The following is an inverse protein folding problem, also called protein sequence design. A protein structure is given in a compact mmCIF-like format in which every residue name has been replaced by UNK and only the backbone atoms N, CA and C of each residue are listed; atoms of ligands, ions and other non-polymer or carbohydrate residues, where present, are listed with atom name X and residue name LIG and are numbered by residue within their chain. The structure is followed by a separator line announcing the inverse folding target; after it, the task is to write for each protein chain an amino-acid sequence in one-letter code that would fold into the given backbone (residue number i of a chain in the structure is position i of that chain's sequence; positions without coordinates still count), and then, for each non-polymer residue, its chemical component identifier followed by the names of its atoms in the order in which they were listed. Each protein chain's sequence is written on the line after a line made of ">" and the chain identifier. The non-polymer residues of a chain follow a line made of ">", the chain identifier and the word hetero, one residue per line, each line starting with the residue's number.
data_IF_258327241636
#
_entry.id   IF_258327241636
#
_cell.length_a   1.000
_cell.length_b   1.000
_cell.length_c   1.000
_cell.angle_alpha   90.00
_cell.angle_beta   90.00
_cell.angle_gamma   90.00
#
_symmetry.space_group_name_H-M   'P 1'
#
loop_
_entity.id
_entity.type
_entity.pdbx_description
1 polymer ?
#
# COMPACT_ATOMS: atom_id res chain seq x y z
N UNK A 1 -14.54 3.35 -1.41
CA UNK A 1 -13.67 3.06 -0.75
C UNK A 1 -13.03 2.70 1.00
N UNK A 2 -12.50 2.04 1.17
CA UNK A 2 -12.17 1.65 2.56
C UNK A 2 -10.63 2.51 2.82
N UNK A 3 -10.67 3.59 3.85
CA UNK A 3 -9.73 4.31 4.66
C UNK A 3 -9.17 3.73 6.02
N UNK A 4 -8.79 2.60 6.09
CA UNK A 4 -7.86 2.56 7.30
C UNK A 4 -6.52 3.44 7.87
N UNK A 5 -6.93 3.84 8.67
CA UNK A 5 -6.24 5.19 9.08
C UNK A 5 -5.45 4.57 10.72
N UNK A 6 -4.04 4.51 10.68
CA UNK A 6 -3.58 4.45 11.81
C UNK A 6 -3.31 5.85 12.96
N UNK A 7 -3.57 5.98 14.09
CA UNK A 7 -3.92 6.99 15.13
C UNK A 7 -3.76 6.99 16.17
N UNK A 8 -2.65 8.22 16.81
CA UNK A 8 -2.21 8.36 17.83
C UNK A 8 -2.47 10.07 18.70
N UNK A 9 -1.43 10.70 19.64
CA UNK A 9 -2.07 12.30 19.43
C UNK A 9 -2.69 12.76 18.72
N UNK A 10 -2.18 12.53 17.50
CA UNK A 10 -2.01 14.12 16.75
C UNK A 10 -2.73 13.25 15.49
N UNK A 11 -4.23 13.91 15.17
CA UNK A 11 -5.07 13.75 13.74
C UNK A 11 -4.65 14.12 12.20
N UNK A 12 -3.44 15.01 12.70
CA UNK A 12 -3.12 16.23 11.42
C UNK A 12 -2.46 15.30 10.46
N UNK A 13 -2.00 14.20 10.20
CA UNK A 13 -1.45 13.09 9.45
C UNK A 13 -2.97 12.96 8.59
N UNK A 14 -3.79 12.39 9.29
CA UNK A 14 -4.98 11.80 8.97
C UNK A 14 -5.42 12.72 8.27
N UNK A 15 -6.00 13.58 8.41
CA UNK A 15 -6.80 14.76 8.30
C UNK A 15 -6.00 15.11 6.92
N UNK A 16 -4.90 15.59 7.19
CA UNK A 16 -4.80 15.71 6.00
C UNK A 16 -4.35 15.13 4.47
N UNK A 17 -4.13 13.23 4.72
CA UNK A 17 -4.20 12.68 4.26
C UNK A 17 -5.49 12.34 3.25
N UNK A 18 -7.00 12.18 4.55
CA UNK A 18 -8.24 12.11 3.60
C UNK A 18 -8.85 13.24 2.73
N UNK A 19 -8.25 14.65 3.17
CA UNK A 19 -8.62 16.41 2.44
C UNK A 19 -7.68 15.89 0.95
N UNK A 20 -6.43 15.68 1.05
CA UNK A 20 -5.63 15.57 -0.42
C UNK A 20 -6.13 14.17 -1.10
N UNK A 21 -6.59 13.10 -0.58
CA UNK A 21 -7.49 12.04 -0.89
C UNK A 21 -8.90 12.65 -1.95
N UNK A 22 -9.46 13.22 -1.40
CA UNK A 22 -10.66 13.78 -1.26
C UNK A 22 -12.07 12.39 -1.25
N UNK A 23 -12.47 12.44 -0.08
CA UNK A 23 -13.24 11.88 0.67
C UNK A 23 -14.40 11.83 -0.77
N UNK A 24 -15.34 10.45 -0.51
CA UNK A 24 -16.05 10.81 -1.98
C UNK A 24 -17.44 10.03 -1.21
N UNK A 25 -18.76 10.33 -1.24
CA UNK A 25 -20.07 9.83 -0.56
C UNK A 25 -20.03 8.07 -1.11
N UNK A 26 -20.07 7.79 0.62
CA UNK A 26 -20.32 6.53 0.81
C UNK A 26 -18.91 5.75 1.01
N UNK A 27 -17.80 6.74 0.95
CA UNK A 27 -16.25 5.76 1.27
C UNK A 27 -16.74 5.98 2.87
N UNK A 28 -15.86 4.83 3.13
CA UNK A 28 -15.70 4.27 4.51
C UNK A 28 -14.61 4.51 5.10
N UNK A 29 -14.43 4.96 6.45
CA UNK A 29 -13.52 5.02 7.18
C UNK A 29 -13.19 4.51 8.67
N UNK A 30 -12.03 3.90 8.86
CA UNK A 30 -11.44 2.80 9.84
C UNK A 30 -10.29 3.24 10.59
N UNK A 31 -10.61 3.93 11.88
CA UNK A 31 -9.54 4.53 12.92
C UNK A 31 -9.06 3.61 13.56
N UNK A 32 -7.99 2.85 13.42
CA UNK A 32 -7.14 1.98 14.56
C UNK A 32 -6.20 2.51 15.23
N UNK A 33 -6.90 2.24 16.37
CA UNK A 33 -6.19 2.99 17.70
C UNK A 33 -5.66 2.20 18.99
N UNK A 34 -4.44 2.79 19.47
CA UNK A 34 -3.94 1.59 20.56
C UNK A 34 -4.99 1.63 22.03
N UNK A 35 -5.25 0.61 22.58
CA UNK A 35 -5.50 0.44 23.77
C UNK A 35 -4.39 0.01 25.04
N UNK A 36 -4.70 0.89 26.09
CA UNK A 36 -5.78 1.65 26.88
C UNK A 36 -5.62 2.56 26.10
N UNK A 37 -6.74 3.37 25.65
CA UNK A 37 -6.97 5.20 25.68
C UNK A 37 -6.04 6.07 26.16
N UNK A 38 -5.47 6.71 25.36
CA UNK A 38 -4.97 8.11 26.25
C UNK A 38 -5.54 9.02 26.10
N UNK A 39 -6.38 10.21 26.77
CA UNK A 39 -6.79 11.30 26.51
C UNK A 39 -6.93 11.84 25.15
N UNK A 40 -5.67 11.80 25.08
CA UNK A 40 -5.22 13.02 24.00
C UNK A 40 -5.37 11.96 22.88
N UNK A 41 -5.15 10.42 22.69
CA UNK A 41 -5.72 9.72 21.49
C UNK A 41 -6.82 10.08 21.25
N UNK A 42 -7.95 10.36 22.56
CA UNK A 42 -9.67 10.02 22.45
C UNK A 42 -9.62 12.01 21.77
N UNK A 43 -9.23 12.79 22.50
CA UNK A 43 -9.04 14.35 21.81
C UNK A 43 -8.75 14.48 20.59
N UNK A 44 -7.97 13.89 19.65
CA UNK A 44 -7.46 13.74 18.65
C UNK A 44 -8.55 12.87 17.32
N UNK A 45 -8.86 11.83 17.93
CA UNK A 45 -10.19 11.02 17.37
C UNK A 45 -11.54 11.62 17.24
N UNK A 46 -11.66 12.66 18.44
CA UNK A 46 -13.28 13.22 18.30
C UNK A 46 -12.87 14.47 17.35
N UNK A 47 -11.58 15.39 17.48
CA UNK A 47 -11.45 16.39 16.49
C UNK A 47 -11.62 16.16 15.21
N UNK A 48 -10.67 14.76 14.69
CA UNK A 48 -10.74 14.16 13.17
C UNK A 48 -12.12 13.96 13.25
N UNK A 49 -13.56 13.40 13.53
CA UNK A 49 -14.64 12.97 13.29
C UNK A 49 -15.55 14.03 13.57
N UNK A 50 -15.17 14.99 13.87
CA UNK A 50 -15.80 16.33 14.35
C UNK A 50 -15.64 16.81 13.32
N UNK A 51 -14.32 17.08 12.66
CA UNK A 51 -14.09 17.60 11.15
C UNK A 51 -14.81 17.06 10.25
N UNK A 52 -14.22 16.28 10.03
CA UNK A 52 -14.98 14.91 8.78
C UNK A 52 -16.79 14.70 8.55
N UNK A 53 -16.91 14.69 9.81
CA UNK A 53 -18.73 14.90 9.45
C UNK A 53 -19.21 16.26 9.31
N UNK A 54 -18.88 17.09 9.43
CA UNK A 54 -18.77 18.38 8.95
C UNK A 54 -18.42 19.01 7.52
N UNK A 55 -17.07 18.16 6.94
CA UNK A 55 -16.52 18.48 5.41
C UNK A 55 -17.41 17.70 4.59
N UNK A 56 -17.44 16.50 4.83
CA UNK A 56 -18.11 15.43 4.11
C UNK A 56 -19.20 14.78 4.47
N UNK A 57 -20.25 14.47 3.62
CA UNK A 57 -21.32 13.62 3.76
C UNK A 57 -21.54 12.84 3.71
N UNK A 58 -22.32 11.63 4.26
CA UNK A 58 -22.39 10.38 3.62
C UNK A 58 -21.41 9.69 4.08
N UNK A 59 -20.48 9.76 4.98
CA UNK A 59 -19.33 9.58 5.51
C UNK A 59 -19.05 8.33 6.32
N UNK A 60 -18.96 6.79 6.62
CA UNK A 60 -18.91 6.10 7.58
C UNK A 60 -17.89 5.71 8.33
N UNK A 61 -17.69 6.76 9.76
CA UNK A 61 -16.64 6.33 10.31
C UNK A 61 -16.58 5.46 11.60
N UNK A 62 -15.90 4.55 11.55
CA UNK A 62 -15.62 3.62 12.55
C UNK A 62 -14.23 3.52 13.59
N UNK A 63 -14.30 3.16 14.49
CA UNK A 63 -13.18 2.99 15.54
C UNK A 63 -12.81 1.38 15.54
N UNK A 64 -11.64 0.88 15.58
CA UNK A 64 -11.14 -0.45 15.63
C UNK A 64 -9.54 -0.16 16.49
N UNK A 65 -10.08 -0.52 17.76
CA UNK A 65 -9.12 -0.46 19.19
C UNK A 65 -8.27 -2.15 19.78
N UNK A 66 -6.99 -1.59 19.06
CA UNK A 66 -6.26 -3.21 19.61
C UNK A 66 -5.55 -2.84 20.69
N UNK A 67 -4.61 -3.64 21.07
CA UNK A 67 -3.54 -3.54 22.04
C UNK A 67 -1.80 -3.89 21.33
N UNK A 68 -1.41 -2.68 20.94
CA UNK A 68 -0.11 -3.31 20.55
C UNK A 68 0.97 -3.91 21.02
N UNK A 69 0.96 -3.97 22.19
CA UNK A 69 1.92 -4.53 22.70
C UNK A 69 1.74 -6.47 23.16
N UNK A 70 0.51 -6.91 22.10
CA UNK A 70 -0.35 -8.14 22.49
C UNK A 70 -0.70 -8.23 20.88
N UNK A 71 0.33 -9.31 20.25
CA UNK A 71 0.27 -9.79 18.84
C UNK A 71 -0.88 -10.64 18.41
N UNK A 72 -1.90 -10.48 19.44
CA UNK A 72 -3.51 -10.82 19.22
C UNK A 72 -4.30 -9.70 18.26
N UNK A 73 -3.61 -8.34 18.58
CA UNK A 73 -4.21 -7.01 17.86
C UNK A 73 -3.98 -7.89 16.03
N UNK A 74 -3.15 -8.45 15.89
CA UNK A 74 -2.74 -8.59 14.54
C UNK A 74 -3.80 -9.67 13.73
N UNK A 75 -4.42 -10.37 15.04
CA UNK A 75 -5.75 -11.43 14.37
C UNK A 75 -6.79 -10.58 14.58
N UNK A 76 -7.39 -9.64 15.65
CA UNK A 76 -8.44 -8.48 15.26
C UNK A 76 -8.46 -7.51 14.41
N UNK A 77 -7.38 -7.32 14.12
CA UNK A 77 -7.14 -6.56 12.49
C UNK A 77 -7.47 -7.09 11.80
N UNK A 78 -6.80 -8.65 11.06
CA UNK A 78 -6.98 -9.18 10.12
C UNK A 78 -8.95 -9.93 9.98
N UNK A 79 -9.00 -9.81 11.00
CA UNK A 79 -10.48 -10.41 11.54
C UNK A 79 -11.97 -9.31 10.67
N UNK A 80 -11.14 -8.43 11.29
CA UNK A 80 -12.04 -6.72 10.91
C UNK A 80 -11.78 -6.86 9.20
N UNK A 81 -10.34 -6.70 8.79
CA UNK A 81 -10.17 -6.64 7.76
C UNK A 81 -10.79 -7.49 6.48
N UNK A 82 -10.53 -8.65 6.96
CA UNK A 82 -10.98 -9.83 5.91
C UNK A 82 -12.59 -10.08 5.57
N UNK A 83 -13.40 -9.50 6.26
CA UNK A 83 -14.73 -9.03 6.03
C UNK A 83 -15.07 -8.12 5.05
N UNK A 84 -14.35 -7.35 4.79
CA UNK A 84 -14.33 -6.23 3.54
C UNK A 84 -13.06 -6.72 2.46
N UNK A 85 -12.25 -8.19 2.39
CA UNK A 85 -11.79 -8.18 1.44
C UNK A 85 -11.59 -7.91 -0.34
N UNK A 86 -12.88 -7.93 -0.16
CA UNK A 86 -13.25 -7.96 -2.01
C UNK A 86 -13.68 -6.59 -1.95
N UNK A 87 -13.30 -5.29 -1.30
CA UNK A 87 -13.22 -3.53 -1.21
C UNK A 87 -11.96 -3.17 -1.42
N UNK A 88 -11.60 -2.22 -2.42
CA UNK A 88 -10.38 -1.32 -2.17
C UNK A 88 -10.21 -0.29 -1.08
N UNK A 89 -8.92 -0.54 -0.47
CA UNK A 89 -7.95 -0.07 0.76
C UNK A 89 -7.33 0.95 0.58
N UNK A 90 -7.47 2.44 1.18
CA UNK A 90 -5.84 2.56 0.98
C UNK A 90 -5.62 3.04 2.96
N UNK A 91 -4.19 2.49 2.89
CA UNK A 91 -3.91 2.09 4.26
C UNK A 91 -2.92 3.52 4.68
N UNK A 92 -3.53 4.42 5.33
CA UNK A 92 -3.24 5.85 5.81
C UNK A 92 -2.11 5.23 7.11
N UNK A 93 -0.82 5.23 7.21
CA UNK A 93 -0.13 4.55 8.09
C UNK A 93 1.22 5.76 8.85
N UNK A 94 0.87 7.15 9.29
CA UNK A 94 1.56 8.02 9.70
C UNK A 94 1.32 7.97 10.77
N UNK A 95 0.12 7.79 11.60
CA UNK A 95 -0.04 8.26 13.23
C UNK A 95 -0.30 7.10 13.84
N UNK A 96 0.47 7.47 15.38
CA UNK A 96 -0.25 6.11 16.23
C UNK A 96 1.24 5.85 16.73
N UNK A 97 1.04 4.21 17.56
CA UNK A 97 2.58 3.69 17.61
C UNK A 97 2.90 3.10 16.71
N UNK A 98 3.88 2.90 16.78
CA UNK A 98 4.92 1.92 15.29
C UNK A 98 4.53 0.76 15.42
N UNK A 99 4.51 -0.07 16.31
CA UNK A 99 3.93 -1.45 16.50
C UNK A 99 2.28 -1.61 16.07
N UNK A 100 2.06 -0.10 16.22
CA UNK A 100 0.04 -0.34 15.53
C UNK A 100 0.18 -0.44 13.87
N UNK A 101 0.98 0.33 13.31
CA UNK A 101 1.03 0.60 12.08
C UNK A 101 1.70 -0.90 11.33
N UNK A 102 2.96 -1.35 12.27
CA UNK A 102 3.68 -2.90 11.22
C UNK A 102 2.37 -3.59 11.47
N UNK A 103 1.65 -3.42 12.44
CA UNK A 103 0.35 -4.73 12.94
C UNK A 103 -0.30 -4.34 11.69
N UNK A 104 -1.21 -3.79 11.47
CA UNK A 104 -2.06 -3.07 10.43
C UNK A 104 -1.25 -3.41 9.14
N UNK A 105 -0.73 -2.94 8.82
CA UNK A 105 0.37 -3.85 7.18
C UNK A 105 0.34 -4.77 7.56
N UNK A 106 0.90 -5.62 8.31
CA UNK A 106 0.88 -7.14 8.62
C UNK A 106 -0.25 -7.95 8.38
N UNK A 107 -1.34 -7.53 8.76
CA UNK A 107 -3.04 -8.05 8.65
C UNK A 107 -3.08 -7.85 7.11
N UNK A 108 -3.27 -6.49 6.68
CA UNK A 108 -3.64 -6.34 5.02
C UNK A 108 -2.63 -6.91 4.53
N UNK A 109 -1.13 -6.97 4.64
CA UNK A 109 -0.35 -8.01 3.66
C UNK A 109 -0.76 -9.70 3.80
N UNK A 110 -1.08 -10.12 4.65
CA UNK A 110 -1.62 -11.11 4.85
C UNK A 110 -2.72 -12.17 4.59
N UNK A 111 -3.75 -11.17 4.34
CA UNK A 111 -4.69 -11.08 3.58
C UNK A 111 -4.75 -10.94 2.22
N UNK A 112 -3.64 -10.50 1.54
CA UNK A 112 -3.49 -10.01 0.18
C UNK A 112 -4.89 -9.11 -0.26
N UNK A 113 -4.86 -8.07 0.68
CA UNK A 113 -5.79 -7.39 0.13
C UNK A 113 -5.42 -6.08 -1.36
N UNK A 114 -6.74 -5.86 -1.94
CA UNK A 114 -6.13 -4.90 -3.11
C UNK A 114 -6.28 -3.34 -2.50
N UNK A 115 -4.93 -2.83 -2.52
CA UNK A 115 -4.84 -1.52 -1.76
C UNK A 115 -3.55 -0.76 -1.87
N UNK A 116 -3.65 0.04 -1.45
CA UNK A 116 -2.66 1.57 -1.74
C UNK A 116 -2.13 1.85 -0.34
N UNK A 117 -0.42 2.06 0.04
CA UNK A 117 -0.40 2.62 1.80
C UNK A 117 0.33 3.61 1.17
N UNK A 118 0.05 4.80 1.70
CA UNK A 118 0.36 6.08 2.20
C UNK A 118 0.97 6.36 3.46
N UNK A 119 2.12 7.05 3.19
CA UNK A 119 2.97 7.36 4.64
C UNK A 119 3.48 8.58 4.27
N UNK A 120 3.68 9.58 5.53
CA UNK A 120 3.80 10.91 5.58
C UNK A 120 5.43 11.23 6.15
N UNK A 121 6.19 11.82 5.77
CA UNK A 121 7.51 12.07 6.61
C UNK A 121 6.75 12.81 8.20
N UNK A 122 8.06 12.41 9.02
CA UNK A 122 7.69 13.15 10.42
C UNK A 122 7.55 14.42 10.60
N UNK A 123 8.50 14.80 9.38
CA UNK A 123 8.19 16.52 8.98
C UNK A 123 7.03 17.15 8.38
N UNK A 124 6.53 16.06 7.89
CA UNK A 124 5.25 16.52 6.77
C UNK A 124 5.90 17.08 5.63
N UNK A 125 6.88 17.10 5.62
CA UNK A 125 7.43 17.73 4.20
C UNK A 125 7.37 17.20 2.78
N UNK A 126 7.03 15.79 2.73
CA UNK A 126 6.69 14.44 1.72
C UNK A 126 5.76 13.76 2.22
N UNK A 127 5.25 13.01 1.15
CA UNK A 127 4.17 11.67 1.34
C UNK A 127 5.09 10.58 0.49
N UNK A 128 5.10 9.46 0.92
CA UNK A 128 5.24 8.18 0.09
C UNK A 128 4.30 7.35 0.00
N UNK A 129 3.70 6.88 -1.45
CA UNK A 129 2.61 5.93 -1.58
C UNK A 129 3.05 5.09 -2.66
N UNK A 130 2.85 3.49 -1.90
CA UNK A 130 2.76 2.30 -2.86
C UNK A 130 1.67 1.41 -3.05
N UNK A 131 1.61 0.44 -3.86
CA UNK A 131 0.85 -0.31 -3.70
C UNK A 131 0.95 -1.52 -2.62
N UNK A 132 0.30 -2.15 -2.01
CA UNK A 132 0.24 -3.25 -0.50
C UNK A 132 1.11 -3.92 -1.48
N UNK A 133 1.11 -4.90 -2.65
CA UNK A 133 1.62 -5.73 -2.98
C UNK A 133 2.94 -5.66 -2.73
N UNK A 134 3.54 -4.85 -2.55
CA UNK A 134 5.34 -4.55 -2.73
C UNK A 134 5.43 -5.05 -1.65
N UNK A 135 4.99 -5.30 -0.21
CA UNK A 135 5.26 -5.46 0.66
C UNK A 135 5.26 -7.46 1.18
N UNK A 136 5.41 -8.17 -0.05
CA UNK A 136 5.22 -9.04 -0.16
C UNK A 136 6.69 -9.86 -0.89
N UNK A 137 7.29 -10.61 -0.63
CA UNK A 137 7.68 -11.84 -1.39
C UNK A 137 7.37 -12.06 -3.01
N UNK A 138 9.01 -11.45 -3.75
CA UNK A 138 8.84 -10.94 -5.01
C UNK A 138 9.08 -12.41 -5.10
N UNK A 139 8.18 -12.84 -6.08
CA UNK A 139 8.50 -14.30 -6.56
C UNK A 139 8.83 -14.26 -8.06
N UNK A 140 9.95 -14.10 -8.99
CA UNK A 140 10.51 -14.18 -10.54
C UNK A 140 10.62 -15.76 -11.04
N UNK A 141 10.03 -16.53 -11.79
CA UNK A 141 10.92 -17.14 -13.07
C UNK A 141 12.20 -16.50 -12.96
N UNK A 142 12.67 -17.70 -13.44
CA UNK A 142 14.66 -17.28 -14.34
C UNK A 142 14.31 -16.58 -15.37
N UNK A 143 13.27 -17.28 -16.00
CA UNK A 143 12.91 -15.94 -17.76
C UNK A 143 13.07 -14.78 -17.09
N UNK A 144 11.98 -14.03 -16.44
CA UNK A 144 11.04 -12.77 -16.16
C UNK A 144 12.10 -12.28 -15.10
N UNK A 145 13.64 -13.23 -14.11
CA UNK A 145 14.59 -12.25 -13.85
C UNK A 145 15.27 -11.47 -14.85
N UNK A 146 15.75 -12.80 -15.44
CA UNK A 146 16.59 -13.01 -16.62
C UNK A 146 16.22 -11.17 -17.62
N UNK A 147 14.86 -10.90 -17.98
CA UNK A 147 14.26 -9.73 -18.35
C UNK A 147 14.66 -8.71 -18.14
N UNK A 148 14.53 -8.42 -16.86
CA UNK A 148 14.90 -7.23 -15.88
C UNK A 148 16.34 -7.21 -15.61
N UNK A 149 17.17 -8.04 -15.72
CA UNK A 149 18.72 -7.65 -15.83
C UNK A 149 18.80 -7.14 -17.25
N UNK A 150 18.63 -7.91 -18.24
CA UNK A 150 18.32 -7.71 -19.57
C UNK A 150 18.17 -5.95 -19.99
N UNK A 151 16.87 -5.77 -19.49
CA UNK A 151 16.35 -4.11 -19.31
C UNK A 151 17.29 -3.32 -19.07
N UNK A 152 18.05 -3.94 -17.82
CA UNK A 152 19.04 -2.25 -16.84
C UNK A 152 20.01 -2.66 -17.87
N UNK A 153 21.09 -3.89 -18.10
CA UNK A 153 21.90 -3.64 -19.25
C UNK A 153 21.24 -2.91 -20.72
N UNK A 154 20.66 -2.15 -20.85
CA UNK A 154 19.94 -1.61 -22.16
C UNK A 154 19.35 -2.32 -22.74
N UNK A 155 18.99 -3.68 -22.61
CA UNK A 155 17.98 -4.62 -23.87
C UNK A 155 16.57 -4.08 -23.66
N UNK A 156 15.84 -2.76 -23.71
CA UNK A 156 14.59 -2.42 -23.59
C UNK A 156 13.96 -2.56 -24.85
N UNK A 157 13.58 -3.05 -25.47
CA UNK A 157 12.65 -3.45 -26.11
C UNK A 157 12.47 -5.27 -26.52
N UNK A 158 11.21 -5.82 -26.93
CA UNK A 158 10.74 -6.91 -27.11
C UNK A 158 11.42 -7.91 -27.91
N UNK A 159 12.08 -7.16 -29.41
CA UNK A 159 12.63 -7.73 -30.50
C UNK A 159 14.40 -8.05 -29.75
N UNK A 160 14.67 -6.91 -29.10
CA UNK A 160 16.62 -6.87 -28.50
C UNK A 160 16.21 -8.61 -27.31
N UNK A 161 15.23 -8.39 -27.03
CA UNK A 161 15.12 -9.24 -25.14
C UNK A 161 15.37 -10.72 -25.57
N UNK A 162 14.02 -10.80 -26.98
CA UNK A 162 13.82 -12.07 -27.81
C UNK A 162 15.55 -12.94 -28.09
N UNK A 163 16.18 -11.83 -28.88
CA UNK A 163 16.99 -12.00 -29.74
C UNK A 163 18.05 -12.80 -28.82
N UNK A 164 18.75 -11.86 -27.57
CA UNK A 164 19.26 -12.16 -26.58
C UNK A 164 19.03 -13.65 -25.89
N UNK A 165 18.03 -13.29 -25.41
CA UNK A 165 17.80 -14.57 -24.21
C UNK A 165 17.17 -15.84 -25.42
N UNK A 166 17.37 -15.62 -26.71
CA UNK A 166 17.35 -17.07 -27.37
C UNK A 166 15.67 -17.52 -26.99
N UNK A 167 14.52 -16.52 -26.87
CA UNK A 167 13.49 -16.48 -26.28
C UNK A 167 12.12 -16.24 -27.33
N UNK A 168 11.24 -17.22 -27.67
CA UNK A 168 10.07 -16.39 -28.92
C UNK A 168 9.79 -15.42 -28.50
N UNK A 169 9.94 -14.03 -29.53
CA UNK A 169 8.65 -12.54 -28.91
C UNK A 169 7.63 -12.77 -28.29
N UNK A 170 6.52 -13.94 -29.07
CA UNK A 170 5.45 -14.21 -28.65
C UNK A 170 5.37 -14.60 -26.47
N UNK A 171 6.62 -15.44 -26.34
CA UNK A 171 7.06 -15.63 -25.00
C UNK A 171 7.22 -14.19 -24.16
N UNK A 172 8.36 -13.55 -24.61
CA UNK A 172 8.88 -12.78 -23.87
C UNK A 172 8.23 -10.87 -23.43
N UNK A 173 7.13 -10.82 -24.57
CA UNK A 173 5.71 -10.07 -25.02
C UNK A 173 5.18 -10.60 -23.56
N UNK A 174 4.74 -11.79 -24.11
CA UNK A 174 3.51 -12.31 -22.38
C UNK A 174 4.26 -12.19 -20.61
N UNK A 175 5.25 -12.46 -21.24
CA UNK A 175 5.90 -12.06 -19.72
C UNK A 175 6.49 -11.01 -19.10
N UNK A 176 6.83 -9.71 -20.40
CA UNK A 176 6.89 -8.16 -20.34
C UNK A 176 5.87 -7.53 -19.76
N UNK A 177 4.56 -8.22 -20.31
CA UNK A 177 3.35 -7.60 -20.07
C UNK A 177 2.61 -8.09 -18.63
N UNK A 178 3.25 -8.99 -18.57
CA UNK A 178 3.09 -9.65 -16.85
C UNK A 178 3.81 -8.57 -15.68
N UNK A 179 4.88 -8.99 -16.14
CA UNK A 179 6.07 -7.50 -15.10
C UNK A 179 5.42 -6.44 -15.07
N UNK A 180 5.05 -5.79 -16.17
CA UNK A 180 4.91 -4.18 -16.65
C UNK A 180 3.16 -4.36 -15.13
N UNK A 181 2.38 -5.34 -15.77
CA UNK A 181 1.12 -5.08 -14.30
C UNK A 181 1.35 -5.42 -13.31
N UNK A 182 2.28 -6.14 -12.92
CA UNK A 182 2.79 -6.05 -11.71
C UNK A 182 3.67 -5.38 -11.63
N UNK A 183 3.79 -3.86 -11.98
CA UNK A 183 4.69 -2.94 -11.96
C UNK A 183 5.83 -2.87 -11.66
N UNK A 184 6.71 -3.36 -11.73
CA UNK A 184 8.16 -3.76 -12.09
C UNK A 184 8.70 -3.03 -13.15
N UNK A 185 7.77 -2.70 -14.29
CA UNK A 185 8.19 -2.40 -15.65
C UNK A 185 7.50 -0.81 -16.07
N UNK A 186 7.77 0.16 -16.31
CA UNK A 186 6.86 0.77 -17.31
C UNK A 186 7.38 0.54 -18.78
N UNK A 187 6.38 1.39 -19.66
CA UNK A 187 6.41 1.26 -20.83
C UNK A 187 6.02 2.26 -21.13
N UNK A 188 7.25 3.22 -22.43
CA UNK A 188 7.24 4.52 -23.22
C UNK A 188 7.36 4.33 -24.24
N UNK A 189 6.15 4.13 -25.39
CA UNK A 189 6.60 4.15 -26.99
C UNK A 189 7.39 3.05 -27.04
N UNK A 190 7.04 1.79 -26.76
CA UNK A 190 7.32 0.48 -26.99
C UNK A 190 9.00 0.05 -26.19
N UNK A 191 9.53 0.83 -25.73
CA UNK A 191 10.95 1.01 -24.99
C UNK A 191 10.23 0.63 -23.49
N UNK A 192 10.41 -0.31 -22.70
CA UNK A 192 10.53 -1.18 -21.41
C UNK A 192 11.94 -0.46 -20.63
N UNK A 193 11.31 0.40 -19.10
CA UNK A 193 12.14 0.48 -18.46
C UNK A 193 11.56 -0.03 -16.71
N UNK A 194 13.05 -0.19 -16.44
CA UNK A 194 12.85 -0.79 -14.69
C UNK A 194 11.75 0.92 -13.90
N UNK A 195 11.14 -0.12 -13.05
CA UNK A 195 10.75 0.74 -12.26
C UNK A 195 11.93 0.78 -10.93
N UNK A 196 11.54 1.06 -9.84
CA UNK A 196 12.36 0.93 -8.27
C UNK A 196 12.31 -0.45 -7.60
N UNK A 197 10.84 -0.65 -8.22
CA UNK A 197 10.52 -2.17 -7.33
C UNK A 197 11.52 -3.19 -8.69
N UNK A 198 11.18 -2.98 -9.49
CA UNK A 198 11.96 -4.09 -10.66
C UNK A 198 13.83 -4.27 -10.90
N UNK A 199 13.79 -2.94 -10.35
CA UNK A 199 15.37 -2.79 -9.87
C UNK A 199 15.93 -3.74 -8.24
N UNK A 200 14.81 -3.63 -7.68
CA UNK A 200 15.07 -4.28 -6.48
C UNK A 200 15.13 -6.04 -6.66
N UNK A 201 14.06 -5.92 -7.68
CA UNK A 201 13.41 -7.45 -8.02
C UNK A 201 14.58 -8.50 -8.30
N UNK A 202 15.08 -7.66 -9.19
CA UNK A 202 16.30 -9.00 -9.95
C UNK A 202 17.49 -9.49 -8.48
N UNK A 203 17.47 -8.55 -7.50
CA UNK A 203 18.43 -8.47 -6.81
C UNK A 203 18.03 -10.18 -5.53
N UNK A 204 16.88 -10.57 -6.12
CA UNK A 204 16.13 -11.42 -4.61
C UNK A 204 16.22 -12.61 -5.39
N UNK A 205 16.94 -13.95 -4.31
CA UNK A 205 17.59 -15.03 -4.69
C UNK A 205 16.55 -15.96 -5.11
#
# INVERSE_FOLDING_TARGET
>A
MIFAITMGFDEKFALRAVTRRGLKSGDEIIVVMSKPTDERAERAFRHFSDFLSKVFQDIKISRLDVDPRDLKSLKNLAQVFSLRKKERFIFILSGGFRALIIETLLAATLLNLSAEVEIDLEDSSATITFPLKWNRPIELTDVEREILINIERGMTTIPNLAKNMKVSKATIWRKVKKLEKEGFLVAEKNIYRLTELGSVAFLTH
#
